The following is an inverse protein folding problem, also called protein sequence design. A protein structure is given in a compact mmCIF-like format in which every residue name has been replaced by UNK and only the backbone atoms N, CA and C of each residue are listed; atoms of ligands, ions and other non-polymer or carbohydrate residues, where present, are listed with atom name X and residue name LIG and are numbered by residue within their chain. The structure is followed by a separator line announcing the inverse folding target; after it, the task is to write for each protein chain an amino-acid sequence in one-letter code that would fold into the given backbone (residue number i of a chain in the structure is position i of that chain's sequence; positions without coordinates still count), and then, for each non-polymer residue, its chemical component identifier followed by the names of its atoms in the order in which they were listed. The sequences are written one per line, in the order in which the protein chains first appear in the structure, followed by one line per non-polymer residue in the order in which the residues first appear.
data_IF_549265209986
#
_entry.id   IF_549265209986
#
_cell.length_a   1.000
_cell.length_b   1.000
_cell.length_c   1.000
_cell.angle_alpha   90.00
_cell.angle_beta   90.00
_cell.angle_gamma   90.00
#
_symmetry.space_group_name_H-M   'P 1'
#
loop_
_entity.id
_entity.type
_entity.pdbx_description
1 polymer ?
#
# COMPACT_ATOMS: atom_id res chain seq x y z
N UNK A 1 -2.14 9.65 23.70
CA UNK A 1 -2.11 10.75 22.22
C UNK A 1 -3.46 10.08 21.94
N UNK A 2 -4.42 10.58 21.15
CA UNK A 2 -5.05 10.04 19.88
C UNK A 2 -4.61 9.62 18.80
N UNK A 3 -4.76 8.57 17.78
CA UNK A 3 -4.28 8.76 16.67
C UNK A 3 -4.26 9.85 15.74
N UNK A 4 -5.57 10.08 15.33
CA UNK A 4 -6.19 10.90 14.79
C UNK A 4 -5.70 12.83 15.18
N UNK A 5 -5.96 12.65 16.47
CA UNK A 5 -5.45 13.92 16.52
C UNK A 5 -3.53 14.41 16.30
N UNK A 6 -2.80 12.98 16.25
CA UNK A 6 -1.50 13.53 15.80
C UNK A 6 -1.69 12.90 13.98
N UNK A 7 -2.55 12.65 13.32
CA UNK A 7 -2.47 12.81 11.79
C UNK A 7 -3.03 14.09 11.57
N UNK A 8 -4.22 14.70 12.19
CA UNK A 8 -4.40 16.29 11.93
C UNK A 8 -3.33 17.30 12.25
N UNK A 9 -2.20 16.93 13.81
CA UNK A 9 -1.10 17.80 13.79
C UNK A 9 -0.19 17.49 12.37
N UNK A 10 -0.14 16.67 12.02
CA UNK A 10 0.69 16.46 11.26
C UNK A 10 0.46 16.71 9.81
N UNK A 11 -0.93 16.93 9.41
CA UNK A 11 -1.81 17.84 8.23
C UNK A 11 -1.24 19.03 8.18
N UNK A 12 -1.69 19.75 9.33
CA UNK A 12 -1.50 21.11 10.18
C UNK A 12 -0.40 21.75 9.55
N UNK A 13 0.77 20.69 9.87
CA UNK A 13 2.24 20.81 9.65
C UNK A 13 2.67 20.91 8.50
N UNK A 14 2.07 19.64 7.43
CA UNK A 14 2.38 19.76 6.11
C UNK A 14 1.80 21.05 4.91
N UNK A 15 0.79 20.98 5.66
CA UNK A 15 -0.49 22.35 4.59
C UNK A 15 -0.66 23.31 4.73
N UNK A 16 0.14 23.28 5.84
CA UNK A 16 -0.64 24.96 7.21
C UNK A 16 -2.02 25.18 6.78
N UNK A 17 -1.84 26.54 6.24
CA UNK A 17 -2.97 26.94 6.19
C UNK A 17 -4.12 26.29 5.43
N UNK A 18 -4.07 25.74 4.55
CA UNK A 18 -4.99 25.12 3.30
C UNK A 18 -5.48 24.13 4.16
N UNK A 19 -4.96 23.41 5.18
CA UNK A 19 -5.44 22.73 6.01
C UNK A 19 -6.47 22.80 6.75
N UNK A 20 -5.92 23.86 7.46
CA UNK A 20 -7.24 24.53 8.41
C UNK A 20 -8.09 25.44 7.84
N UNK A 21 -7.70 26.34 6.97
CA UNK A 21 -8.86 26.80 6.27
C UNK A 21 -10.08 25.69 5.68
N UNK A 22 -9.77 24.36 5.35
CA UNK A 22 -10.93 23.77 4.76
C UNK A 22 -12.25 23.13 6.34
N UNK A 23 -11.37 23.08 7.47
CA UNK A 23 -12.42 23.56 8.65
C UNK A 23 -12.52 24.04 9.15
N UNK A 24 -12.45 25.51 8.82
CA UNK A 24 -13.00 26.81 9.36
C UNK A 24 -14.62 27.09 9.47
N UNK A 25 -14.61 27.35 10.76
CA UNK A 25 -16.74 27.12 10.88
C UNK A 25 -17.15 26.05 11.08
N UNK A 26 -16.42 24.85 10.50
CA UNK A 26 -17.05 22.95 11.08
C UNK A 26 -16.53 22.90 12.58
N UNK A 27 -17.04 22.19 13.14
CA UNK A 27 -16.78 21.24 14.34
C UNK A 27 -15.86 19.70 14.56
N UNK A 28 -14.88 20.80 14.12
CA UNK A 28 -13.52 19.44 14.30
C UNK A 28 -13.59 18.36 15.35
N UNK A 29 -14.63 18.59 16.48
CA UNK A 29 -14.39 17.15 17.28
C UNK A 29 -15.29 16.10 16.57
N UNK A 30 -16.47 16.51 16.00
CA UNK A 30 -17.47 15.67 14.95
C UNK A 30 -17.07 15.40 13.79
N UNK A 31 -15.90 16.01 13.23
CA UNK A 31 -15.07 15.86 11.77
C UNK A 31 -13.94 14.82 13.01
N UNK A 32 -13.34 15.30 13.73
CA UNK A 32 -12.16 14.15 14.24
C UNK A 32 -12.47 12.47 14.52
N UNK A 33 -14.00 13.05 15.04
CA UNK A 33 -14.86 11.78 14.94
C UNK A 33 -15.05 10.88 14.01
N UNK A 34 -15.42 11.34 13.31
CA UNK A 34 -15.95 11.18 11.81
C UNK A 34 -14.56 10.21 10.99
N UNK A 35 -13.60 11.03 10.96
CA UNK A 35 -12.32 10.60 10.64
C UNK A 35 -11.73 9.22 11.37
N UNK A 36 -11.64 9.07 12.73
CA UNK A 36 -11.56 8.04 13.53
C UNK A 36 -12.30 6.99 13.84
N UNK A 37 -13.93 7.15 13.51
CA UNK A 37 -14.93 6.07 12.76
C UNK A 37 -14.09 5.12 11.57
N UNK A 38 -14.22 5.62 10.24
CA UNK A 38 -13.76 5.46 8.88
C UNK A 38 -12.76 4.84 8.99
N UNK A 39 -11.58 5.62 9.63
CA UNK A 39 -9.81 4.86 9.78
C UNK A 39 -10.03 3.98 10.85
N UNK A 40 -10.99 3.57 11.50
CA UNK A 40 -10.94 2.39 12.37
C UNK A 40 -10.70 0.86 11.90
N UNK A 41 -11.04 0.67 10.65
CA UNK A 41 -10.92 -0.80 9.70
C UNK A 41 -9.42 -0.56 9.02
N UNK A 42 -8.53 0.77 9.37
CA UNK A 42 -6.89 0.42 8.76
C UNK A 42 -6.37 -0.15 9.93
N UNK A 43 -4.85 -0.72 9.90
CA UNK A 43 -3.57 -0.83 10.19
C UNK A 43 -3.23 0.74 10.60
N UNK A 44 -2.16 0.74 11.68
CA UNK A 44 -1.18 1.83 12.14
C UNK A 44 -0.44 1.53 10.30
N UNK A 45 0.19 1.07 9.62
CA UNK A 45 0.52 0.74 8.52
C UNK A 45 0.66 1.20 7.39
N UNK A 46 -1.02 1.09 7.27
CA UNK A 46 -1.58 1.76 6.44
C UNK A 46 -1.72 3.07 6.59
N UNK A 47 -1.94 3.28 7.62
CA UNK A 47 -2.07 5.03 7.49
C UNK A 47 -0.58 5.71 7.49
N UNK A 48 0.08 5.36 8.23
CA UNK A 48 1.87 5.41 7.69
C UNK A 48 1.92 5.40 6.41
N UNK A 49 1.57 4.56 5.51
CA UNK A 49 1.94 4.61 4.55
C UNK A 49 0.93 5.46 3.72
N UNK A 50 -0.18 5.65 3.54
CA UNK A 50 -0.99 6.99 3.08
C UNK A 50 -0.38 8.24 3.64
N UNK A 51 0.26 8.31 4.63
CA UNK A 51 1.03 9.85 5.23
C UNK A 51 2.19 9.78 4.74
N UNK A 52 2.78 8.98 4.01
CA UNK A 52 4.58 9.34 3.15
C UNK A 52 3.95 9.51 1.65
N UNK A 53 2.86 9.36 0.97
CA UNK A 53 2.16 9.30 0.23
C UNK A 53 1.74 10.61 -0.35
N UNK A 54 1.84 11.87 0.69
CA UNK A 54 0.46 12.73 0.29
C UNK A 54 0.57 13.62 -0.61
N UNK A 55 -0.43 13.65 -1.49
CA UNK A 55 -0.26 14.98 -2.52
C UNK A 55 -0.14 16.21 -2.16
N UNK A 56 0.45 17.35 -3.31
CA UNK A 56 0.74 18.32 -3.07
C UNK A 56 -0.79 19.37 -2.29
N UNK A 57 -1.88 18.87 -2.62
CA UNK A 57 -2.91 19.45 -2.16
C UNK A 57 -3.45 18.34 -0.83
N UNK A 58 -4.27 19.02 0.49
CA UNK A 58 -4.62 18.39 1.69
C UNK A 58 -5.98 17.41 1.05
N UNK A 59 -5.19 15.87 1.28
CA UNK A 59 -6.96 15.61 0.44
C UNK A 59 -7.74 15.54 1.79
N UNK A 60 -9.08 14.84 1.45
CA UNK A 60 -10.04 15.03 1.97
C UNK A 60 -10.34 13.30 2.85
N UNK A 61 -11.30 13.07 3.40
CA UNK A 61 -11.73 11.56 4.31
C UNK A 61 -11.22 10.69 3.21
N UNK A 62 -11.92 10.70 2.36
CA UNK A 62 -12.38 9.66 1.20
C UNK A 62 -10.97 9.74 0.29
N UNK A 63 -10.07 10.31 0.18
CA UNK A 63 -9.57 10.40 -0.58
C UNK A 63 -8.18 9.60 0.56
N UNK A 64 -7.79 10.23 1.64
CA UNK A 64 -7.02 9.69 2.81
C UNK A 64 -7.39 8.19 2.65
N UNK A 65 -8.94 7.71 2.97
CA UNK A 65 -9.43 6.20 3.11
C UNK A 65 -8.69 5.33 1.87
N UNK A 66 -9.23 5.98 0.18
CA UNK A 66 -8.50 5.42 -0.52
C UNK A 66 -7.17 5.02 -0.84
N UNK A 67 -6.04 6.28 -0.26
CA UNK A 67 -4.65 5.99 0.02
C UNK A 67 -3.88 4.91 0.76
N UNK A 68 -4.89 5.11 2.21
CA UNK A 68 -4.70 4.00 2.95
C UNK A 68 -4.95 2.59 2.46
N UNK A 69 -5.75 2.00 1.74
CA UNK A 69 -6.57 0.97 0.90
C UNK A 69 -5.34 0.25 -0.13
N UNK A 70 -4.54 1.49 -0.68
CA UNK A 70 -4.02 1.41 -1.99
C UNK A 70 -2.45 0.94 -0.96
N UNK A 71 -1.87 0.84 0.38
CA UNK A 71 -1.72 0.84 0.79
C UNK A 71 -0.88 -1.11 0.34
N UNK A 72 0.49 -1.90 -0.21
CA UNK A 72 0.19 -2.78 -0.13
C UNK A 72 0.32 -3.73 0.75
N UNK A 73 -0.53 -4.64 0.42
CA UNK A 73 -0.47 -6.02 1.39
C UNK A 73 0.53 -6.39 1.65
N UNK A 74 1.09 -5.98 3.41
CA UNK A 74 2.25 -7.01 3.79
C UNK A 74 2.31 -8.57 3.16
N UNK A 75 2.54 -9.10 2.38
CA UNK A 75 3.21 -10.28 1.65
C UNK A 75 4.39 -10.33 2.53
N UNK A 76 4.25 -10.87 3.98
CA UNK A 76 4.92 -11.38 4.23
C UNK A 76 5.22 -13.05 3.50
N UNK A 77 6.62 -12.60 2.17
CA UNK A 77 7.04 -13.26 1.40
C UNK A 77 7.70 -14.58 2.42
N UNK A 78 6.76 -15.32 2.32
CA UNK A 78 6.64 -17.00 2.70
C UNK A 78 7.34 -16.95 1.66
N UNK A 79 9.07 -16.98 1.59
CA UNK A 79 10.12 -17.72 0.70
C UNK A 79 9.69 -18.77 0.18
N UNK A 80 9.13 -19.24 -1.07
CA UNK A 80 9.23 -20.24 -1.38
C UNK A 80 10.68 -21.09 -1.37
N UNK A 81 11.09 -21.70 0.08
CA UNK A 81 12.29 -22.47 -0.24
C UNK A 81 12.72 -23.56 -1.13
N UNK A 82 11.45 -23.65 -2.01
CA UNK A 82 11.33 -24.16 -3.85
C UNK A 82 12.54 -23.71 -4.44
N UNK A 83 13.82 -24.05 -4.34
CA UNK A 83 14.80 -23.92 -5.57
C UNK A 83 14.54 -25.17 -6.55
N UNK A 84 13.75 -25.08 -8.00
CA UNK A 84 13.81 -26.28 -9.10
C UNK A 84 14.85 -26.80 -8.71
N UNK A 85 15.09 -27.94 -8.37
CA UNK A 85 16.41 -28.57 -8.84
C UNK A 85 15.61 -29.00 -10.31
N UNK A 86 17.16 -28.84 -11.48
CA UNK A 86 17.31 -29.14 -12.66
C UNK A 86 17.00 -30.28 -12.83
N UNK A 87 16.17 -31.57 -12.81
CA UNK A 87 16.12 -32.31 -13.50
C UNK A 87 17.23 -33.08 -14.75
N UNK A 88 18.61 -33.01 -14.56
CA UNK A 88 19.54 -33.86 -15.71
C UNK A 88 18.70 -34.30 -16.76
N UNK A 89 17.90 -35.50 -16.54
CA UNK A 89 17.34 -36.41 -17.03
C UNK A 89 16.48 -36.33 -17.74
N UNK A 90 15.42 -34.90 -17.26
CA UNK A 90 14.50 -34.81 -18.77
C UNK A 90 14.95 -33.50 -19.23
N UNK A 91 16.11 -32.63 -18.92
CA UNK A 91 17.18 -31.77 -20.11
C UNK A 91 17.69 -32.72 -21.06
N UNK A 92 18.13 -33.42 -21.17
CA UNK A 92 19.24 -34.76 -21.79
C UNK A 92 17.64 -35.67 -22.82
N UNK A 93 17.05 -35.54 -22.12
CA UNK A 93 15.48 -36.18 -23.44
C UNK A 93 15.21 -35.04 -23.86
N UNK A 94 14.78 -33.68 -23.60
CA UNK A 94 14.31 -32.83 -24.40
C UNK A 94 15.45 -32.53 -25.61
N UNK A 95 16.37 -32.42 -25.05
CA UNK A 95 17.93 -31.80 -25.45
C UNK A 95 18.18 -33.25 -27.38
N UNK A 96 17.49 -34.66 -26.72
CA UNK A 96 18.18 -35.69 -27.72
C UNK A 96 16.75 -35.58 -28.90
N UNK A 97 15.01 -35.26 -28.04
CA UNK A 97 14.13 -35.19 -28.92
C UNK A 97 14.22 -33.88 -29.52
N UNK A 98 14.80 -32.70 -29.41
CA UNK A 98 14.78 -31.34 -30.54
C UNK A 98 15.91 -32.04 -31.12
N UNK A 99 17.21 -32.79 -31.08
CA UNK A 99 18.11 -33.13 -32.08
C UNK A 99 17.85 -34.03 -33.25
N UNK A 100 16.68 -35.28 -32.71
CA UNK A 100 15.91 -35.88 -33.66
C UNK A 100 14.78 -35.06 -34.23
N UNK A 101 14.31 -34.26 -34.24
CA UNK A 101 13.23 -33.34 -34.66
C UNK A 101 13.77 -32.39 -36.37
N UNK A 102 14.60 -32.54 -36.04
CA UNK A 102 15.55 -31.81 -37.51
C UNK A 102 16.26 -32.81 -38.25
N UNK A 103 16.11 -33.31 -38.90
CA UNK A 103 16.88 -34.52 -39.84
C UNK A 103 16.94 -33.20 -40.97
N UNK A 104 18.05 -32.79 -41.13
CA UNK A 104 17.93 -31.65 -42.29
C UNK A 104 17.95 -32.69 -43.67
N UNK A 105 17.12 -32.27 -44.46
CA UNK A 105 17.12 -33.10 -46.16
C UNK A 105 16.44 -31.81 -46.69
#
# INVERSE_FOLDING_TARGET
MNLIDALFNKMTVVYGNEWTKKWEGMPLVETKGAWAAELSGFSVDQIKHALDMLPERPPNLIQFKNMCRQSPPKYEYQQLGYRPHVNEEKRAKLMEALGEAHPHT
#
